data_IF_914284483225
#
_entry.id   IF_914284483225
#
_cell.length_a   1.000
_cell.length_b   1.000
_cell.length_c   1.000
_cell.angle_alpha   90.00
_cell.angle_beta   90.00
_cell.angle_gamma   90.00
#
_symmetry.space_group_name_H-M   'P 1'
#
loop_
_entity.id
_entity.type
_entity.pdbx_description
1 polymer ?
#
# COMPACT_ATOMS: atom_id res chain seq x y z
N UNK A 1 16.93 0.19 24.90
CA UNK A 1 16.16 0.26 24.02
C UNK A 1 14.88 0.65 24.58
N UNK A 2 14.21 1.66 25.37
CA UNK A 2 13.29 2.63 25.07
C UNK A 2 13.37 3.74 24.01
N UNK A 3 15.15 3.75 24.07
CA UNK A 3 15.83 5.23 23.21
C UNK A 3 15.96 4.47 21.88
N UNK A 4 16.22 3.42 21.48
CA UNK A 4 15.74 3.21 20.33
C UNK A 4 15.03 3.17 19.25
N UNK A 5 13.76 2.88 19.86
CA UNK A 5 12.59 2.94 19.74
C UNK A 5 11.83 4.08 19.45
N UNK A 6 11.50 5.09 18.61
CA UNK A 6 11.42 6.11 18.12
C UNK A 6 9.94 6.57 18.17
N UNK A 7 9.25 7.75 18.34
CA UNK A 7 7.78 8.02 17.56
C UNK A 7 7.44 8.68 16.51
N UNK A 8 6.09 8.19 16.26
CA UNK A 8 6.03 9.22 15.10
C UNK A 8 5.79 10.93 15.48
N UNK A 9 5.81 10.95 16.56
CA UNK A 9 5.65 12.58 17.30
C UNK A 9 6.73 13.44 16.97
N UNK A 10 7.29 13.59 15.74
CA UNK A 10 8.23 14.55 15.65
C UNK A 10 7.89 15.22 14.26
N UNK A 11 8.92 16.48 14.44
CA UNK A 11 8.88 17.21 13.30
C UNK A 11 9.39 16.28 11.98
N UNK A 12 9.16 16.91 10.77
CA UNK A 12 9.46 16.10 9.22
C UNK A 12 11.24 16.53 9.63
N UNK A 13 11.93 17.34 10.09
CA UNK A 13 13.27 17.54 10.37
C UNK A 13 13.49 17.00 11.37
N UNK A 14 13.26 16.84 12.31
CA UNK A 14 13.25 15.96 13.06
C UNK A 14 13.86 14.17 12.72
N UNK A 15 12.78 13.68 11.95
CA UNK A 15 12.83 12.44 11.07
C UNK A 15 13.40 12.25 10.53
N UNK A 16 14.26 12.94 9.80
CA UNK A 16 15.28 13.12 8.76
C UNK A 16 16.12 13.19 9.67
N UNK A 17 16.72 13.64 10.24
CA UNK A 17 17.65 13.90 11.29
C UNK A 17 17.40 12.27 12.17
N UNK A 18 16.54 11.72 12.37
CA UNK A 18 16.36 10.19 13.00
C UNK A 18 16.88 9.31 12.11
N UNK A 19 16.26 9.14 10.67
CA UNK A 19 16.27 8.26 9.63
C UNK A 19 17.91 8.76 9.12
N UNK A 20 18.74 9.70 9.04
CA UNK A 20 19.91 9.64 9.05
C UNK A 20 21.10 8.98 9.93
N UNK A 21 20.57 8.92 11.24
CA UNK A 21 21.39 8.27 12.12
C UNK A 21 21.28 6.59 12.58
N UNK A 22 19.94 6.32 11.37
CA UNK A 22 19.43 4.66 11.55
C UNK A 22 20.36 4.65 9.74
N UNK A 23 21.01 4.73 9.31
CA UNK A 23 21.53 4.62 7.87
C UNK A 23 22.42 3.38 8.22
N UNK A 24 22.16 2.05 7.39
CA UNK A 24 22.53 0.74 7.29
C UNK A 24 21.75 -0.15 8.23
N UNK A 25 20.85 0.49 9.32
CA UNK A 25 19.99 -0.20 10.03
C UNK A 25 18.56 -0.38 10.31
N UNK A 26 18.15 -0.87 11.03
CA UNK A 26 16.15 -0.61 11.13
C UNK A 26 15.96 0.89 12.08
N UNK A 27 15.28 1.29 11.41
CA UNK A 27 14.26 2.36 11.88
C UNK A 27 12.57 1.91 12.81
N UNK A 28 12.77 2.07 13.81
CA UNK A 28 11.51 1.47 14.62
C UNK A 28 10.65 2.71 14.88
N UNK A 29 9.35 2.62 14.57
CA UNK A 29 8.63 4.10 14.58
C UNK A 29 7.24 3.81 15.44
N UNK A 30 7.24 3.96 16.46
CA UNK A 30 5.86 3.78 17.59
C UNK A 30 4.94 4.63 17.18
N UNK A 31 3.42 4.04 16.97
CA UNK A 31 1.97 4.95 16.81
C UNK A 31 1.94 5.73 15.87
N UNK A 32 1.59 5.41 14.70
CA UNK A 32 1.49 6.16 13.14
C UNK A 32 0.19 7.25 13.70
N UNK A 33 -0.52 7.10 14.55
CA UNK A 33 -1.61 7.92 14.62
C UNK A 33 -0.54 9.29 15.27
N UNK A 34 -0.04 9.43 15.63
CA UNK A 34 1.01 10.70 16.21
C UNK A 34 1.39 11.29 15.77
N UNK A 35 1.79 11.42 14.09
CA UNK A 35 2.04 12.00 13.13
C UNK A 35 1.16 12.84 12.95
N UNK A 36 1.14 14.24 12.07
CA UNK A 36 -0.14 14.95 12.05
C UNK A 36 -0.56 14.26 10.47
N UNK A 37 -1.49 14.15 10.34
CA UNK A 37 -2.51 13.28 9.18
C UNK A 37 -2.28 14.02 7.86
N UNK A 38 -1.91 15.94 8.28
CA UNK A 38 -1.66 16.22 7.14
C UNK A 38 -0.27 16.09 5.99
N UNK A 39 0.20 15.79 6.91
CA UNK A 39 1.89 15.40 6.56
C UNK A 39 2.21 13.95 6.52
N UNK A 40 1.04 13.09 7.15
CA UNK A 40 1.62 11.46 7.15
C UNK A 40 1.83 10.99 5.70
N UNK A 41 1.09 11.25 4.90
CA UNK A 41 1.80 10.90 3.38
C UNK A 41 2.76 11.49 2.58
N UNK A 42 3.38 12.86 3.18
CA UNK A 42 4.79 13.31 2.56
C UNK A 42 5.70 12.62 3.39
N UNK A 43 5.52 11.93 4.64
CA UNK A 43 6.80 11.77 5.39
C UNK A 43 6.76 10.32 4.94
N UNK A 44 5.76 9.60 5.12
CA UNK A 44 5.84 7.91 4.11
C UNK A 44 6.57 8.21 2.83
N UNK A 45 6.49 9.08 2.34
CA UNK A 45 7.17 8.96 0.94
C UNK A 45 8.63 9.65 1.36
N UNK A 46 9.02 10.20 2.06
CA UNK A 46 10.38 10.65 2.25
C UNK A 46 11.19 9.58 3.00
N UNK A 47 10.44 9.04 4.09
CA UNK A 47 11.45 7.85 4.89
C UNK A 47 11.77 7.28 3.50
N UNK A 48 11.16 6.35 3.11
CA UNK A 48 11.38 4.77 2.16
C UNK A 48 12.43 5.61 0.98
N UNK A 49 12.41 7.00 0.83
CA UNK A 49 13.14 7.26 -0.67
C UNK A 49 14.75 7.44 0.01
N UNK A 50 14.85 7.59 1.30
CA UNK A 50 16.34 7.63 1.77
C UNK A 50 16.78 8.92 1.76
N UNK A 51 16.22 9.74 0.98
CA UNK A 51 16.77 11.38 0.84
C UNK A 51 15.66 12.38 1.61
N UNK A 52 16.49 13.27 2.85
CA UNK A 52 15.83 14.28 3.04
C UNK A 52 15.41 15.77 1.86
N UNK A 53 15.12 16.80 2.65
CA UNK A 53 14.95 18.10 1.61
C UNK A 53 16.19 18.98 1.44
N UNK A 54 16.00 19.12 0.22
CA UNK A 54 17.06 20.42 0.16
C UNK A 54 16.68 21.44 0.85
N UNK A 55 17.85 22.46 1.35
CA UNK A 55 17.68 23.52 2.09
C UNK A 55 18.65 24.56 2.18
N UNK A 56 18.86 25.65 1.91
CA UNK A 56 19.60 26.61 1.97
C UNK A 56 19.77 27.17 3.40
N UNK A 57 21.54 27.65 3.01
CA UNK A 57 21.85 28.09 4.63
C UNK A 57 21.81 29.34 4.62
N UNK A 58 21.86 30.45 5.83
CA UNK A 58 21.79 31.89 5.88
C UNK A 58 22.08 32.58 4.53
N UNK A 59 23.03 32.25 3.83
CA UNK A 59 23.79 33.01 3.04
C UNK A 59 23.24 32.72 1.68
N UNK A 60 22.12 31.78 1.40
CA UNK A 60 21.68 31.23 0.15
C UNK A 60 22.57 30.05 -0.41
N UNK A 61 23.74 29.47 0.11
CA UNK A 61 24.15 28.40 -0.47
C UNK A 61 23.47 27.17 0.02
N UNK A 62 23.12 25.88 -1.20
CA UNK A 62 22.81 24.61 -0.57
C UNK A 62 23.43 23.92 0.18
N UNK A 63 22.55 23.92 1.30
CA UNK A 63 23.43 22.68 2.85
C UNK A 63 23.52 21.29 2.07
N UNK A 64 24.35 20.49 2.63
CA UNK A 64 23.80 19.26 2.43
C UNK A 64 22.67 18.05 2.71
N UNK A 65 21.96 17.48 1.83
CA UNK A 65 21.11 16.81 1.53
C UNK A 65 21.64 15.52 2.29
N UNK A 66 20.80 15.40 3.52
CA UNK A 66 20.92 14.02 4.33
C UNK A 66 20.06 12.77 3.33
N UNK A 67 20.86 11.77 3.25
CA UNK A 67 20.91 10.29 3.10
C UNK A 67 20.77 8.96 4.05
N UNK A 68 19.84 8.26 3.21
CA UNK A 68 19.91 7.03 4.60
C UNK A 68 19.75 6.07 3.29
N UNK A 69 20.08 4.63 4.43
CA UNK A 69 19.20 3.45 3.04
C UNK A 69 19.27 2.77 4.19
N UNK A 70 17.61 2.37 5.18
CA UNK A 70 17.18 1.94 6.28
C UNK A 70 16.54 0.85 5.78
N UNK A 71 15.84 -0.07 6.79
CA UNK A 71 14.71 -0.72 7.06
C UNK A 71 13.92 -0.03 8.01
N UNK A 72 12.52 0.14 7.56
CA UNK A 72 11.48 0.74 8.63
C UNK A 72 10.81 -0.11 9.05
N UNK A 73 10.26 -0.21 10.47
CA UNK A 73 9.73 -0.47 11.31
C UNK A 73 8.53 0.30 11.58
N UNK A 74 7.17 -0.09 11.50
CA UNK A 74 6.30 0.93 12.47
C UNK A 74 4.99 0.13 12.49
N UNK A 75 4.55 0.49 13.56
CA UNK A 75 3.01 0.63 14.14
C UNK A 75 1.70 1.59 14.46
N UNK A 76 0.80 0.49 14.73
CA UNK A 76 -0.58 1.67 14.78
C UNK A 76 -1.52 1.42 15.03
N UNK A 77 -2.67 1.75 15.17
CA UNK A 77 -4.10 1.15 15.55
C UNK A 77 -5.09 1.12 14.19
N UNK A 78 -4.58 2.87 13.26
CA UNK A 78 -4.69 3.07 11.96
C UNK A 78 -4.07 2.77 10.78
N UNK A 79 -4.23 2.54 9.76
CA UNK A 79 -3.28 2.53 8.25
C UNK A 79 -3.16 4.16 8.30
N UNK A 80 -1.80 3.93 7.22
CA UNK A 80 -1.68 5.23 7.00
C UNK A 80 -2.20 6.17 5.85
N UNK A 81 -3.39 5.00 5.19
CA UNK A 81 -4.12 6.07 4.48
C UNK A 81 -5.42 6.36 4.98
N UNK A 82 -5.91 5.49 6.04
CA UNK A 82 -6.81 5.94 6.72
C UNK A 82 -6.54 7.25 7.72
N UNK A 83 -5.27 7.56 8.03
CA UNK A 83 -4.88 8.21 9.05
C UNK A 83 -4.66 9.51 7.95
N UNK A 84 -4.40 9.70 6.72
CA UNK A 84 -4.19 10.51 5.45
C UNK A 84 -5.71 11.01 5.49
N UNK A 85 -6.69 10.08 5.16
CA UNK A 85 -8.34 10.20 4.91
C UNK A 85 -8.75 11.27 5.88
N UNK A 86 -8.64 10.98 6.80
CA UNK A 86 -9.12 12.03 7.72
C UNK A 86 -9.55 13.35 7.96
N UNK A 87 -8.08 13.69 7.31
CA UNK A 87 -7.95 15.26 6.83
C UNK A 87 -8.44 15.38 5.18
N UNK A 88 -9.15 14.79 4.78
CA UNK A 88 -9.55 14.83 3.30
C UNK A 88 -8.12 14.59 2.49
N UNK A 89 -7.04 14.45 2.79
CA UNK A 89 -6.28 14.38 1.73
C UNK A 89 -5.91 12.65 1.44
N UNK A 90 -5.96 12.59 -0.53
CA UNK A 90 -5.89 11.75 -0.59
C UNK A 90 -4.87 11.30 -0.81
N UNK A 91 -4.27 9.86 -0.50
CA UNK A 91 -2.86 8.86 -0.62
C UNK A 91 -2.91 8.70 -2.00
N UNK A 92 -1.36 9.10 -2.46
CA UNK A 92 -1.14 8.56 -3.98
C UNK A 92 -0.85 6.68 -3.58
N UNK A 93 -1.36 6.28 -4.42
CA UNK A 93 -0.99 5.06 -4.99
C UNK A 93 0.61 4.59 -4.51
N UNK A 94 2.02 5.52 -5.11
CA UNK A 94 3.21 5.41 -4.46
C UNK A 94 3.61 5.41 -3.32
N UNK A 95 2.63 5.90 -2.46
CA UNK A 95 3.00 6.11 -0.64
C UNK A 95 2.54 4.76 0.10
N UNK A 96 1.24 3.75 -0.59
CA UNK A 96 1.02 2.25 -0.15
C UNK A 96 2.03 2.00 -0.60
N UNK A 97 2.76 1.89 -1.58
CA UNK A 97 3.69 1.13 -2.15
C UNK A 97 5.25 0.90 -1.43
N UNK A 98 5.32 2.21 -0.19
CA UNK A 98 6.77 2.51 0.72
C UNK A 98 6.62 1.91 1.78
N UNK A 99 5.38 2.30 2.62
CA UNK A 99 5.18 1.93 3.56
C UNK A 99 4.21 0.68 3.51
N UNK A 100 4.34 -0.51 3.71
CA UNK A 100 3.54 -1.52 2.89
C UNK A 100 3.16 -1.85 4.79
N UNK A 101 1.00 -1.76 4.59
CA UNK A 101 0.44 -1.71 6.12
C UNK A 101 -0.14 -3.22 5.69
N UNK A 102 0.81 -4.51 6.93
CA UNK A 102 0.02 -6.00 6.98
C UNK A 102 -1.07 -5.41 8.71
N UNK A 103 -2.09 -6.19 8.53
CA UNK A 103 -3.01 -6.61 9.83
C UNK A 103 -2.06 -7.18 10.10
N UNK A 104 -1.99 -6.81 11.88
CA UNK A 104 -1.32 -7.55 12.70
C UNK A 104 -1.68 -8.12 13.46
N UNK A 105 -3.43 -8.27 13.76
CA UNK A 105 -4.17 -8.40 14.73
C UNK A 105 -5.03 -9.98 14.30
N UNK A 106 -4.49 -10.62 13.05
CA UNK A 106 -5.59 -11.72 12.51
C UNK A 106 -5.57 -13.02 12.84
N UNK A 107 -4.44 -13.21 14.21
CA UNK A 107 -3.74 -14.46 14.68
C UNK A 107 -4.93 -15.20 15.95
N UNK A 108 -5.22 -16.33 16.39
CA UNK A 108 -5.96 -16.89 17.04
C UNK A 108 -5.85 -15.76 18.89
N UNK A 109 -4.75 -14.90 18.89
CA UNK A 109 -4.71 -14.53 20.12
C UNK A 109 -3.94 -13.09 19.91
N UNK A 110 -4.87 -12.48 18.82
CA UNK A 110 -4.36 -11.02 18.60
C UNK A 110 -3.05 -10.78 17.56
N UNK A 111 -2.03 -10.52 17.87
CA UNK A 111 -0.86 -11.35 17.07
C UNK A 111 -0.01 -12.41 17.34
N UNK A 112 -0.18 -13.01 17.99
CA UNK A 112 -0.23 -14.54 18.26
C UNK A 112 -0.92 -15.44 17.78
N UNK A 113 -0.27 -16.46 17.30
CA UNK A 113 -0.83 -17.88 16.51
C UNK A 113 -0.84 -19.06 17.91
N UNK A 114 0.25 -18.95 18.47
CA UNK A 114 0.60 -19.96 19.74
C UNK A 114 0.85 -18.82 21.31
N UNK A 115 0.37 -19.41 21.96
CA UNK A 115 1.13 -18.80 23.60
C UNK A 115 1.32 -19.67 24.08
N UNK A 116 2.52 -20.54 23.79
CA UNK A 116 3.09 -21.15 24.52
C UNK A 116 3.28 -21.84 26.19
N UNK A 117 2.06 -22.13 26.22
CA UNK A 117 1.86 -22.59 27.58
C UNK A 117 1.59 -21.47 28.64
N UNK A 118 1.44 -19.95 28.18
CA UNK A 118 0.66 -19.23 28.88
C UNK A 118 -0.69 -19.09 28.82
N UNK A 119 -1.60 -18.56 30.00
CA UNK A 119 -2.61 -18.52 29.79
C UNK A 119 -3.86 -17.19 28.54
N UNK A 120 -3.01 -16.73 28.45
CA UNK A 120 -3.16 -15.66 27.78
C UNK A 120 -1.89 -14.77 26.89
N UNK A 121 -2.78 -13.65 25.65
CA UNK A 121 -1.52 -12.72 25.18
C UNK A 121 -0.86 -11.85 25.78
N UNK A 122 -1.54 -11.50 26.92
CA UNK A 122 -0.79 -10.41 27.59
C UNK A 122 0.11 -11.28 28.25
N UNK A 123 -0.28 -12.52 28.88
CA UNK A 123 1.25 -13.13 30.16
C UNK A 123 2.20 -13.71 29.18
N UNK A 124 2.02 -13.69 27.84
CA UNK A 124 2.74 -14.07 26.74
C UNK A 124 3.58 -13.43 26.42
N UNK A 125 2.85 -11.97 26.45
CA UNK A 125 3.50 -10.48 25.58
C UNK A 125 4.72 -10.42 26.99
N UNK A 126 4.11 -10.11 28.14
CA UNK A 126 5.14 -9.88 29.24
C UNK A 126 6.28 -10.70 29.32
N UNK A 127 6.06 -12.53 29.33
CA UNK A 127 6.85 -12.62 28.95
C UNK A 127 8.26 -12.61 27.73
N UNK A 128 7.72 -12.29 26.79
CA UNK A 128 8.50 -11.78 25.42
C UNK A 128 9.64 -10.87 26.16
N UNK A 129 8.94 -9.65 26.72
CA UNK A 129 9.14 -8.40 27.15
C UNK A 129 10.53 -8.78 28.19
N UNK A 130 10.15 -9.27 28.91
CA UNK A 130 11.14 -10.08 30.09
C UNK A 130 12.38 -10.70 29.58
N UNK A 131 12.04 -11.63 28.56
CA UNK A 131 13.29 -12.29 27.84
C UNK A 131 13.97 -11.48 26.74
N UNK A 132 13.46 -10.31 26.21
CA UNK A 132 14.36 -9.42 25.24
C UNK A 132 14.87 -8.37 26.34
N UNK A 133 14.94 -8.21 27.40
CA UNK A 133 15.29 -7.44 28.73
C UNK A 133 16.95 -8.12 29.50
N UNK A 134 16.63 -9.01 29.61
CA UNK A 134 17.39 -10.16 30.12
C UNK A 134 18.79 -10.77 28.48
N UNK A 135 17.81 -10.83 27.83
CA UNK A 135 18.87 -11.66 26.32
C UNK A 135 18.54 -10.63 25.27
N UNK A 136 19.86 -9.81 25.11
CA UNK A 136 19.86 -8.73 23.62
C UNK A 136 21.18 -8.41 23.14
N UNK A 137 21.00 -8.38 22.32
CA UNK A 137 22.71 -8.08 21.41
C UNK A 137 23.52 -8.76 20.93
N UNK A 138 23.49 -10.34 20.83
CA UNK A 138 24.19 -11.10 20.87
C UNK A 138 23.91 -11.58 19.46
N UNK A 139 22.62 -11.85 19.02
CA UNK A 139 22.03 -12.24 17.70
C UNK A 139 22.41 -11.05 16.79
N UNK A 140 22.62 -10.03 17.18
CA UNK A 140 23.11 -8.79 15.72
C UNK A 140 24.84 -8.99 15.35
N UNK A 141 24.88 -9.69 16.46
CA UNK A 141 26.83 -9.14 16.22
C UNK A 141 27.19 -11.07 15.54
N UNK A 142 26.28 -11.56 16.05
CA UNK A 142 25.98 -12.63 15.44
C UNK A 142 25.67 -12.91 13.85
N UNK A 143 25.13 -12.09 13.39
CA UNK A 143 24.79 -11.72 12.00
C UNK A 143 25.07 -11.00 11.55
N UNK A 144 26.00 -9.90 12.33
CA UNK A 144 27.33 -8.93 11.26
C UNK A 144 28.52 -9.76 10.90
N UNK A 145 29.04 -10.70 11.52
CA UNK A 145 29.74 -11.68 11.45
C UNK A 145 29.52 -13.01 10.64
N UNK A 146 28.21 -13.48 10.03
CA UNK A 146 28.04 -13.82 9.27
C UNK A 146 27.82 -13.41 7.73
N UNK A 147 27.19 -11.71 7.99
CA UNK A 147 27.48 -11.71 6.57
C UNK A 147 28.44 -10.95 6.10
N UNK A 148 29.26 -10.90 7.38
CA UNK A 148 30.80 -10.38 6.73
C UNK A 148 31.69 -10.93 5.95
N UNK A 149 31.48 -12.65 6.74
CA UNK A 149 32.67 -13.79 6.14
C UNK A 149 31.72 -13.92 4.62
N UNK A 150 30.40 -14.55 4.42
CA UNK A 150 29.33 -14.65 3.78
C UNK A 150 29.32 -14.01 2.81
N UNK A 151 29.80 -12.41 2.69
CA UNK A 151 29.12 -11.33 1.93
C UNK A 151 29.15 -11.94 0.15
N UNK A 152 29.80 -12.35 -0.20
CA UNK A 152 30.12 -12.63 -2.00
C UNK A 152 29.15 -14.01 -1.55
N UNK A 153 29.12 -15.05 -1.20
CA UNK A 153 27.80 -16.13 -1.49
C UNK A 153 26.76 -15.23 -1.18
N UNK A 154 26.67 -15.01 -0.18
CA UNK A 154 25.20 -14.07 -0.20
C UNK A 154 24.30 -12.83 -1.12
N UNK A 155 25.63 -12.33 -1.85
CA UNK A 155 25.18 -11.68 -2.99
C UNK A 155 25.12 -12.34 -4.24
N UNK A 156 25.48 -13.76 -4.33
CA UNK A 156 25.68 -14.45 -5.27
C UNK A 156 24.03 -14.96 -5.64
N UNK A 157 23.47 -15.44 -4.59
CA UNK A 157 21.88 -16.31 -3.75
C UNK A 157 21.39 -15.38 -3.51
N UNK A 158 21.33 -14.27 -4.21
CA UNK A 158 20.30 -13.09 -3.68
C UNK A 158 19.51 -13.03 -5.11
N UNK A 159 20.62 -13.29 -6.34
CA UNK A 159 19.46 -13.20 -7.74
C UNK A 159 18.50 -14.59 -7.70
N UNK A 160 18.82 -15.82 -7.28
CA UNK A 160 18.16 -16.94 -7.36
C UNK A 160 16.54 -16.93 -6.41
N UNK A 161 17.12 -16.40 -5.15
CA UNK A 161 16.34 -16.85 -4.14
C UNK A 161 14.74 -15.74 -4.44
N UNK A 162 15.27 -14.76 -4.90
CA UNK A 162 14.50 -13.20 -5.31
C UNK A 162 13.60 -14.13 -6.44
N UNK A 163 14.33 -14.54 -7.71
CA UNK A 163 13.32 -14.83 -8.64
C UNK A 163 12.43 -16.21 -8.00
N UNK A 164 13.08 -16.90 -7.62
CA UNK A 164 12.05 -18.15 -6.87
C UNK A 164 11.14 -17.59 -5.92
N UNK A 165 11.48 -16.74 -4.98
CA UNK A 165 10.49 -16.41 -4.08
C UNK A 165 9.14 -15.35 -5.12
N UNK A 166 9.46 -14.29 -5.96
CA UNK A 166 8.63 -13.75 -6.71
C UNK A 166 7.71 -14.38 -7.32
N UNK A 167 8.10 -15.82 -8.12
CA UNK A 167 7.84 -16.72 -9.09
C UNK A 167 6.51 -17.59 -7.92
N UNK A 168 6.70 -17.24 -7.05
CA UNK A 168 5.95 -18.32 -5.49
C UNK A 168 5.10 -17.82 -5.10
N UNK A 169 5.01 -16.30 -5.02
CA UNK A 169 3.90 -15.44 -4.90
C UNK A 169 2.54 -14.79 -5.52
N UNK A 170 3.45 -14.42 -7.31
CA UNK A 170 2.41 -13.88 -8.10
C UNK A 170 2.60 -14.45 -9.32
N UNK A 171 1.62 -14.75 -10.15
CA UNK A 171 1.40 -15.45 -11.77
C UNK A 171 2.35 -14.22 -12.29
N UNK A 172 2.38 -13.18 -12.50
CA UNK A 172 2.77 -11.45 -13.10
C UNK A 172 3.56 -11.13 -11.79
N UNK A 173 4.93 -10.94 -11.61
CA UNK A 173 5.26 -10.17 -10.73
C UNK A 173 5.72 -8.96 -10.85
N UNK A 174 5.36 -8.45 -12.50
CA UNK A 174 5.47 -7.04 -12.82
C UNK A 174 4.34 -5.74 -12.25
N UNK A 175 5.33 -4.86 -12.32
CA UNK A 175 4.97 -3.28 -11.79
C UNK A 175 4.87 -3.20 -10.85
N UNK A 176 3.60 -2.87 -9.28
CA UNK A 176 3.91 -2.55 -8.16
C UNK A 176 3.83 -3.80 -7.13
N UNK A 177 3.25 -4.53 -7.63
CA UNK A 177 3.41 -5.77 -6.94
C UNK A 177 4.63 -6.66 -6.90
N UNK A 178 5.04 -6.40 -7.97
CA UNK A 178 6.61 -7.27 -7.82
C UNK A 178 7.07 -6.59 -7.34
N UNK A 179 7.25 -5.15 -7.33
CA UNK A 179 8.28 -4.30 -6.20
C UNK A 179 7.97 -4.31 -4.71
N UNK A 180 6.48 -4.46 -4.56
CA UNK A 180 6.38 -4.96 -2.80
C UNK A 180 7.01 -6.61 -2.44
N UNK A 181 6.76 -7.41 -3.57
CA UNK A 181 7.01 -9.04 -3.38
C UNK A 181 8.28 -8.75 -3.37
N UNK A 182 9.47 -7.65 -3.63
CA UNK A 182 10.81 -8.04 -3.74
C UNK A 182 11.23 -7.64 -2.45
N UNK A 183 10.48 -6.51 -1.94
CA UNK A 183 10.79 -6.40 -0.29
C UNK A 183 9.91 -7.08 0.76
N UNK A 184 9.05 -8.19 0.32
CA UNK A 184 9.07 -9.48 1.15
C UNK A 184 10.18 -10.71 1.01
N UNK A 185 10.85 -10.40 -0.13
CA UNK A 185 11.85 -11.54 -0.52
C UNK A 185 13.03 -11.02 0.17
N UNK A 186 13.40 -10.08 0.12
CA UNK A 186 14.58 -9.26 0.92
C UNK A 186 14.34 -9.63 2.27
N UNK A 187 13.21 -9.50 3.23
CA UNK A 187 12.72 -9.74 4.63
C UNK A 187 12.97 -11.61 4.90
N UNK A 188 12.84 -12.39 3.72
CA UNK A 188 12.46 -13.81 3.61
C UNK A 188 14.16 -14.08 3.31
N UNK A 189 14.83 -13.74 2.67
CA UNK A 189 16.28 -13.94 2.51
C UNK A 189 17.26 -14.01 3.47
N UNK A 190 16.93 -12.60 3.87
CA UNK A 190 17.88 -12.31 5.60
C UNK A 190 17.11 -13.40 6.59
N UNK A 191 16.01 -13.89 6.78
CA UNK A 191 15.51 -14.48 7.29
C UNK A 191 16.03 -15.97 7.50
N UNK A 192 16.36 -16.27 6.53
CA UNK A 192 16.54 -18.13 5.85
C UNK A 192 18.28 -17.56 6.13
N UNK A 193 19.19 -16.77 5.76
CA UNK A 193 20.52 -16.78 6.17
C UNK A 193 20.69 -16.81 7.91
N UNK A 194 19.74 -16.18 8.84
CA UNK A 194 20.17 -16.21 10.02
C UNK A 194 19.32 -17.03 10.52
N UNK A 195 19.24 -18.11 10.00
CA UNK A 195 18.15 -19.72 10.66
C UNK A 195 19.23 -20.32 11.12
N UNK A 196 20.67 -20.25 11.45
CA UNK A 196 21.68 -21.04 12.58
C UNK A 196 21.87 -19.87 13.82
N UNK A 197 21.03 -18.90 13.57
CA UNK A 197 21.48 -17.73 15.07
C UNK A 197 20.12 -17.77 15.37
N UNK A 198 18.95 -17.79 14.97
CA UNK A 198 17.41 -17.89 15.14
C UNK A 198 17.29 -19.28 16.14
N UNK A 199 17.60 -20.32 15.03
CA UNK A 199 17.13 -21.61 15.12
C UNK A 199 15.78 -21.80 14.33
N UNK A 200 15.41 -21.12 13.49
CA UNK A 200 14.49 -21.54 12.61
C UNK A 200 14.87 -22.58 11.96
N UNK A 201 13.79 -23.70 11.52
CA UNK A 201 13.68 -24.77 10.80
C UNK A 201 13.90 -23.44 9.21
N UNK A 202 14.44 -24.39 8.19
CA UNK A 202 14.72 -23.51 7.20
C UNK A 202 13.51 -23.79 6.08
N UNK A 203 13.06 -22.60 5.56
CA UNK A 203 11.86 -22.05 5.27
C UNK A 203 10.70 -21.41 5.99
N UNK A 204 11.33 -21.48 7.07
CA UNK A 204 10.20 -20.39 8.03
C UNK A 204 9.94 -19.38 7.41
N UNK A 205 11.16 -18.41 7.67
CA UNK A 205 11.06 -16.87 7.02
C UNK A 205 10.30 -16.73 5.54
N UNK A 206 10.86 -18.12 4.78
CA UNK A 206 9.67 -17.85 3.41
C UNK A 206 8.52 -17.86 3.56
N UNK A 207 7.84 -18.77 4.31
CA UNK A 207 6.59 -19.11 4.41
C UNK A 207 5.70 -18.26 5.17
N UNK A 208 6.56 -17.82 6.14
CA UNK A 208 6.13 -16.23 7.09
C UNK A 208 6.35 -14.75 6.35
N UNK A 209 6.57 -14.58 5.49
CA UNK A 209 7.18 -13.33 4.39
C UNK A 209 5.51 -13.72 3.52
N UNK A 210 5.70 -15.12 2.69
CA UNK A 210 4.24 -15.31 2.00
C UNK A 210 2.86 -14.66 2.55
N UNK A 211 2.84 -15.33 3.78
CA UNK A 211 1.82 -15.09 4.65
C UNK A 211 1.38 -13.43 5.07
N UNK A 212 2.48 -12.95 5.24
CA UNK A 212 2.44 -11.22 5.17
C UNK A 212 2.13 -10.52 3.94
N UNK A 213 2.84 -10.99 2.68
CA UNK A 213 2.43 -10.65 1.54
C UNK A 213 1.08 -11.14 0.96
N UNK A 214 0.66 -12.27 0.90
CA UNK A 214 -0.96 -12.57 0.88
C UNK A 214 -1.77 -11.64 1.66
N UNK A 215 -2.03 -11.65 3.14
CA UNK A 215 -2.94 -10.18 3.78
C UNK A 215 -2.57 -9.06 3.12
N UNK A 216 -1.62 -8.44 2.77
CA UNK A 216 -1.15 -7.32 2.46
C UNK A 216 -2.23 -7.30 0.92
N UNK A 217 -1.94 -8.33 0.16
CA UNK A 217 -2.76 -8.11 -1.21
C UNK A 217 -4.09 -8.26 -0.79
N UNK A 218 -4.81 -8.99 -0.30
CA UNK A 218 -6.26 -9.04 0.53
C UNK A 218 -6.90 -7.73 0.47
N UNK A 219 -5.69 -7.12 1.94
CA UNK A 219 -5.69 -5.87 1.97
C UNK A 219 -6.18 -5.06 1.02
N UNK A 220 -5.01 -4.91 -0.12
CA UNK A 220 -5.41 -4.08 -0.72
C UNK A 220 -6.59 -4.24 -2.32
N UNK A 221 -7.31 -5.38 -2.16
CA UNK A 221 -8.04 -6.00 -2.52
C UNK A 221 -7.68 -6.39 -3.36
N UNK A 222 -6.97 -7.38 -3.92
CA UNK A 222 -6.53 -8.32 -4.49
C UNK A 222 -5.05 -7.81 -5.58
N UNK A 223 -4.37 -8.34 -6.93
CA UNK A 223 -3.65 -8.33 -7.18
C UNK A 223 -3.65 -6.90 -8.36
N UNK A 224 -4.83 -6.77 -8.86
CA UNK A 224 -5.50 -5.59 -9.52
C UNK A 224 -5.01 -4.33 -9.29
N UNK A 225 -4.21 -3.18 -10.24
CA UNK A 225 -4.22 -2.02 -9.71
C UNK A 225 -5.37 -1.19 -8.74
N UNK A 226 -4.65 -0.56 -7.65
CA UNK A 226 -5.26 -0.12 -6.92
C UNK A 226 -6.31 1.06 -7.68
N UNK A 227 -5.46 1.75 -8.42
CA UNK A 227 -6.45 2.99 -9.64
C UNK A 227 -7.48 2.10 -10.36
N UNK A 228 -7.42 1.04 -11.16
CA UNK A 228 -8.25 -0.01 -11.50
C UNK A 228 -9.44 -0.38 -10.62
N UNK A 229 -9.35 -0.36 -9.19
CA UNK A 229 -10.08 -0.92 -8.55
C UNK A 229 -11.00 0.40 -8.03
N UNK A 230 -10.30 1.70 -8.07
CA UNK A 230 -10.69 2.79 -7.65
C UNK A 230 -11.91 3.28 -8.66
N UNK A 231 -11.34 3.01 -9.88
CA UNK A 231 -12.61 2.99 -11.18
C UNK A 231 -13.47 2.10 -11.46
N UNK A 232 -13.30 1.14 -11.17
CA UNK A 232 -14.14 0.53 -11.20
C UNK A 232 -15.69 0.39 -9.89
N UNK A 233 -14.81 0.95 -8.85
CA UNK A 233 -15.95 1.18 -8.01
C UNK A 233 -16.33 2.77 -7.73
N UNK A 234 -15.65 3.76 -8.38
CA UNK A 234 -16.49 5.10 -8.54
C UNK A 234 -17.62 4.90 -9.85
N UNK A 235 -17.80 4.20 -10.82
CA UNK A 235 -18.35 3.34 -11.77
C UNK A 235 -19.57 3.28 -10.63
N UNK A 236 -19.29 2.41 -10.18
CA UNK A 236 -20.33 1.51 -9.10
C UNK A 236 -21.30 2.49 -8.74
N UNK A 237 -20.75 3.14 -7.54
CA UNK A 237 -21.04 4.22 -6.93
C UNK A 237 -22.10 5.19 -7.57
N UNK A 238 -21.65 5.57 -8.56
CA UNK A 238 -22.35 6.79 -9.34
C UNK A 238 -23.61 6.38 -9.57
N UNK A 239 -23.57 4.64 -10.23
CA UNK A 239 -24.64 4.58 -11.03
C UNK A 239 -25.82 3.93 -9.73
N UNK A 240 -25.32 3.14 -8.68
CA UNK A 240 -25.67 3.06 -7.46
C UNK A 240 -26.70 4.44 -6.67
N UNK A 241 -25.57 5.29 -6.52
CA UNK A 241 -25.86 6.73 -4.97
C UNK A 241 -26.44 7.46 -6.44
N UNK A 242 -25.65 7.52 -7.66
CA UNK A 242 -26.45 9.08 -8.13
C UNK A 242 -27.34 8.58 -9.45
N UNK A 243 -27.63 7.65 -9.38
CA UNK A 243 -29.20 7.19 -10.24
C UNK A 243 -30.16 8.46 -10.81
N UNK A 244 -29.96 9.22 -9.84
CA UNK A 244 -30.97 10.36 -10.40
C UNK A 244 -30.58 11.54 -11.06
N UNK A 245 -29.30 11.20 -11.36
CA UNK A 245 -28.24 11.89 -12.22
C UNK A 245 -28.37 11.25 -13.64
N UNK A 246 -29.38 9.98 -14.27
CA UNK A 246 -29.23 9.96 -14.97
C UNK A 246 -30.68 10.12 -15.93
N UNK A 247 -30.93 10.71 -16.59
CA UNK A 247 -32.30 11.02 -17.71
C UNK A 247 -32.86 9.88 -18.42
N UNK A 248 -33.89 9.78 -18.23
CA UNK A 248 -34.19 8.58 -18.83
C UNK A 248 -34.77 8.83 -20.37
N UNK A 249 -34.24 8.46 -21.38
CA UNK A 249 -33.86 8.41 -22.75
C UNK A 249 -35.65 8.56 -23.28
N UNK A 250 -36.14 7.35 -22.57
CA UNK A 250 -37.99 8.26 -23.36
C UNK A 250 -38.83 9.50 -22.97
N UNK A 251 -38.15 9.72 -21.68
CA UNK A 251 -38.43 11.06 -21.04
C UNK A 251 -37.61 12.38 -21.16
N UNK A 252 -38.11 13.01 -22.43
CA UNK A 252 -37.05 13.62 -22.89
C UNK A 252 -37.17 15.15 -22.25
N UNK A 253 -38.40 15.85 -21.99
CA UNK A 253 -38.36 16.86 -21.18
C UNK A 253 -38.49 16.78 -19.62
N UNK A 254 -38.00 15.62 -18.75
CA UNK A 254 -37.31 15.69 -17.25
C UNK A 254 -35.89 14.96 -17.77
N UNK A 255 -35.25 16.69 -17.44
CA UNK A 255 -34.11 16.64 -17.12
C UNK A 255 -33.42 16.64 -15.70
N UNK A 256 -32.54 15.74 -15.33
CA UNK A 256 -31.87 15.87 -13.80
C UNK A 256 -31.27 17.07 -13.85
N UNK A 257 -30.90 17.27 -12.61
CA UNK A 257 -29.81 18.57 -12.09
C UNK A 257 -28.97 17.78 -12.11
N UNK A 258 -27.65 18.34 -12.89
CA UNK A 258 -26.10 18.03 -13.03
C UNK A 258 -26.00 16.19 -13.77
N UNK A 259 -26.97 16.33 -14.74
CA UNK A 259 -26.98 15.06 -15.31
C UNK A 259 -25.58 14.48 -15.93
N UNK A 260 -25.79 13.06 -15.51
CA UNK A 260 -24.15 12.87 -15.80
C UNK A 260 -24.23 12.07 -17.53
N UNK A 261 -25.50 11.44 -17.54
CA UNK A 261 -25.60 10.26 -18.44
C UNK A 261 -27.47 9.88 -18.75
N UNK A 262 -27.95 8.66 -19.25
CA UNK A 262 -29.07 8.93 -19.90
C UNK A 262 -29.29 6.92 -19.19
N UNK A 263 -29.87 6.66 -18.90
CA UNK A 263 -30.89 5.17 -18.69
C UNK A 263 -31.92 4.97 -19.98
N UNK A 264 -31.55 3.80 -20.81
CA UNK A 264 -32.50 3.41 -22.02
C UNK A 264 -32.34 1.79 -21.87
N UNK A 265 -33.63 1.02 -21.49
CA UNK A 265 -34.09 -0.15 -20.60
C UNK A 265 -32.97 -0.43 -19.75
N UNK A 266 -32.03 -1.46 -20.29
CA UNK A 266 -30.98 -1.91 -19.01
C UNK A 266 -29.63 -1.35 -19.43
N UNK A 267 -29.11 -0.20 -20.07
CA UNK A 267 -28.39 0.39 -20.47
C UNK A 267 -28.35 1.57 -19.63
N UNK A 268 -26.78 2.12 -19.33
CA UNK A 268 -26.54 3.26 -18.50
C UNK A 268 -25.67 3.94 -19.93
N UNK A 269 -25.96 5.06 -20.63
CA UNK A 269 -25.24 5.45 -21.37
C UNK A 269 -24.72 7.25 -21.11
N UNK A 270 -23.35 6.51 -21.47
CA UNK A 270 -23.26 8.10 -20.36
C UNK A 270 -21.93 8.49 -21.69
N UNK A 271 -22.25 10.06 -22.32
CA UNK A 271 -21.39 10.65 -23.12
C UNK A 271 -20.25 10.97 -22.40
N UNK A 272 -19.46 11.37 -23.40
CA UNK A 272 -17.89 11.44 -22.91
C UNK A 272 -17.69 12.83 -22.20
N UNK A 273 -18.46 13.98 -21.94
CA UNK A 273 -18.19 14.88 -21.01
C UNK A 273 -18.98 14.39 -19.47
N UNK A 274 -20.29 13.69 -19.48
CA UNK A 274 -20.44 12.95 -18.09
C UNK A 274 -19.64 11.81 -17.64
N UNK A 275 -19.35 11.32 -18.70
CA UNK A 275 -17.81 10.01 -18.71
C UNK A 275 -16.61 11.34 -17.49
N UNK A 276 -16.25 12.41 -18.04
CA UNK A 276 -14.94 13.09 -17.65
C UNK A 276 -15.33 13.76 -16.43
N UNK A 277 -17.08 13.79 -15.83
CA UNK A 277 -17.39 14.31 -14.79
C UNK A 277 -17.24 13.21 -13.51
N UNK A 278 -17.90 12.26 -14.28
CA UNK A 278 -17.76 10.76 -13.49
C UNK A 278 -16.21 10.77 -12.73
N UNK A 279 -15.27 10.44 -13.68
CA UNK A 279 -13.85 10.28 -13.08
C UNK A 279 -12.97 11.68 -13.01
N UNK A 280 -13.62 12.78 -12.79
CA UNK A 280 -12.95 13.78 -12.26
C UNK A 280 -11.86 13.37 -11.50
N UNK A 281 -10.91 14.02 -11.44
CA UNK A 281 -9.24 13.38 -10.68
C UNK A 281 -8.67 12.51 -11.08
N UNK A 282 -8.94 11.60 -11.58
CA UNK A 282 -8.46 10.37 -12.22
C UNK A 282 -8.67 10.79 -14.04
N UNK A 283 -7.37 10.05 -15.03
CA UNK A 283 -7.50 9.91 -16.02
C UNK A 283 -8.46 9.01 -16.76
N UNK A 284 -9.87 9.70 -17.51
CA UNK A 284 -10.80 9.54 -18.23
C UNK A 284 -10.97 8.59 -19.05
N UNK A 285 -9.69 8.63 -19.99
CA UNK A 285 -9.19 7.32 -20.83
C UNK A 285 -8.61 6.45 -20.19
N UNK A 286 -7.77 6.42 -19.08
CA UNK A 286 -7.39 4.95 -18.51
C UNK A 286 -8.65 4.41 -17.75
N UNK A 287 -9.71 5.51 -17.52
CA UNK A 287 -10.96 4.23 -16.84
C UNK A 287 -11.86 3.84 -18.39
N UNK A 288 -11.89 4.38 -19.22
CA UNK A 288 -12.20 4.14 -20.24
C UNK A 288 -11.66 2.36 -20.87
N UNK A 289 -10.35 2.20 -20.44
CA UNK A 289 -9.36 1.29 -21.08
C UNK A 289 -9.90 0.19 -19.89
N UNK A 290 -9.39 0.33 -19.00
CA UNK A 290 -9.97 -0.58 -17.52
C UNK A 290 -11.33 -1.06 -17.58
N UNK A 291 -12.09 -0.60 -17.86
CA UNK A 291 -13.62 -0.67 -17.86
C UNK A 291 -13.83 -1.66 -18.87
N UNK A 292 -13.19 -1.20 -20.19
CA UNK A 292 -13.40 -1.91 -20.89
C UNK A 292 -12.75 -3.19 -21.73
N UNK A 293 -11.55 -3.19 -20.42
CA UNK A 293 -10.99 -4.79 -20.73
C UNK A 293 -11.29 -5.71 -19.50
N UNK A 294 -12.18 -5.06 -18.73
CA UNK A 294 -12.96 -5.78 -17.22
C UNK A 294 -14.22 -6.42 -18.52
N UNK A 295 -14.66 -5.94 -19.32
CA UNK A 295 -15.94 -6.11 -20.28
C UNK A 295 -17.27 -5.05 -19.83
N UNK A 296 -17.03 -4.32 -18.65
CA UNK A 296 -18.08 -3.79 -17.88
C UNK A 296 -18.64 -2.42 -18.97
N UNK A 297 -17.54 -2.00 -20.19
CA UNK A 297 -18.11 -0.65 -21.11
C UNK A 297 -17.88 -1.05 -21.99
N UNK A 298 -18.32 -0.53 -23.57
CA UNK A 298 -18.18 -0.77 -24.40
C UNK A 298 -18.34 1.02 -25.13
N UNK A 299 -17.42 1.75 -25.55
CA UNK A 299 -17.58 2.23 -26.64
C UNK A 299 -18.30 2.19 -27.74
N UNK A 300 -19.77 3.55 -27.99
CA UNK A 300 -20.79 3.26 -29.16
C UNK A 300 -20.97 5.22 -29.19
N UNK A 301 -21.79 5.15 -30.16
CA UNK A 301 -22.17 6.56 -30.88
C UNK A 301 -23.86 6.04 -30.63
N UNK A 302 -24.91 6.87 -29.93
CA UNK A 302 -25.84 7.31 -29.88
C UNK A 302 -26.67 8.62 -30.15
N UNK A 303 -27.79 8.51 -30.74
CA UNK A 303 -28.76 9.60 -30.82
C UNK A 303 -29.25 9.73 -29.18
N UNK A 304 -28.77 11.07 -28.49
CA UNK A 304 -29.24 11.53 -27.36
C UNK A 304 -30.33 12.30 -27.07
N UNK A 305 -31.53 12.48 -26.43
CA UNK A 305 -32.34 13.72 -25.94
C UNK A 305 -31.54 14.94 -25.99
N UNK A 306 -31.53 15.95 -26.58
CA UNK A 306 -30.99 17.55 -25.98
C UNK A 306 -29.55 17.02 -26.46
N UNK A 307 -28.76 16.04 -27.02
CA UNK A 307 -27.59 16.31 -27.65
C UNK A 307 -27.14 15.95 -28.69
N UNK A 308 -27.99 15.19 -29.76
CA UNK A 308 -27.80 14.38 -30.66
C UNK A 308 -27.50 13.42 -30.94
N UNK A 309 -25.97 12.98 -32.10
CA UNK A 309 -25.55 11.74 -32.53
C UNK A 309 -24.00 12.20 -31.55
N UNK A 310 -23.97 11.48 -30.75
CA UNK A 310 -22.92 11.69 -29.29
C UNK A 310 -22.04 10.56 -29.26
N UNK A 311 -20.68 10.33 -28.87
CA UNK A 311 -20.36 9.73 -28.65
C UNK A 311 -19.96 9.24 -27.05
N UNK A 312 -20.12 7.71 -26.72
CA UNK A 312 -20.83 7.69 -25.62
C UNK A 312 -20.02 6.08 -24.68
N UNK A 313 -20.20 5.75 -23.72
CA UNK A 313 -19.86 4.39 -22.84
C UNK A 313 -20.68 4.07 -22.70
N UNK A 314 -20.97 2.76 -22.99
CA UNK A 314 -22.36 1.82 -22.53
C UNK A 314 -22.05 1.02 -21.29
N UNK A 315 -22.68 1.06 -20.74
CA UNK A 315 -22.69 0.29 -19.37
C UNK A 315 -23.69 -1.14 -19.15
N UNK A 316 -24.32 -2.19 -19.08
CA UNK A 316 -25.19 -3.22 -19.42
C UNK A 316 -25.36 -3.24 -17.47
N UNK A 317 -26.55 -3.24 -17.10
CA UNK A 317 -26.66 -2.90 -15.22
C UNK A 317 -26.65 -4.66 -15.22
N UNK A 318 -26.38 -5.54 -15.66
CA UNK A 318 -25.99 -7.30 -15.14
C UNK A 318 -24.50 -6.88 -15.19
N UNK A 319 -23.66 -6.12 -15.71
CA UNK A 319 -21.87 -6.05 -15.83
C UNK A 319 -21.90 -5.63 -14.76
N UNK A 320 -22.65 -4.61 -13.99
CA UNK A 320 -22.35 -4.46 -12.44
C UNK A 320 -22.47 -5.27 -10.80
N UNK A 321 -23.04 -6.05 -11.01
CA UNK A 321 -24.15 -7.07 -10.28
C UNK A 321 -23.00 -7.97 -9.89
N UNK A 322 -21.40 -7.97 -9.53
CA UNK A 322 -20.63 -9.21 -8.77
C UNK A 322 -19.48 -7.74 -7.82
#
# INVERSE_FOLDING_TARGET
>A
PKEYIRSWRATDNGLEGIAARHNDGLLCLDEIAQVDASKAGEIAYMLPNGKGKQRSTKNGTAKEIQQWCLALLSNGEIDLKSHADSVRKSTYAGQEMRVINIPADNCEFACFEHLHGEANGALFADLLDKAVRENHGTAFNAWLDHLTINYDTIKEGWRDFKSAFLNSVAEDPSGQIGRVAEKFAIAAYAGELSSEITGWSPGTATEAAKVCFTAWIERRGGTESHEDNEIVERIRQTIVRDGARFQDANKPDEIPTARVGFIKDDEYIIPVEGWKVIFAGLDAKRAASVLQAKGITKPDRRYLPGLGRVRCYIIHRDSLAD
#
